data_IF_199311929686
#
_entry.id   IF_199311929686
#
_cell.length_a   1.000
_cell.length_b   1.000
_cell.length_c   1.000
_cell.angle_alpha   90.00
_cell.angle_beta   90.00
_cell.angle_gamma   90.00
#
_symmetry.space_group_name_H-M   'P 1'
#
loop_
_entity.id
_entity.type
_entity.pdbx_description
1 polymer ?
#
# COMPACT_ATOMS: atom_id res chain seq x y z
N UNK A 1 -37.07 -13.29 -1.17
CA UNK A 1 -37.05 -12.19 -0.48
C UNK A 1 -38.19 -12.19 0.09
N UNK A 2 -38.45 -11.35 1.36
CA UNK A 2 -39.45 -11.34 2.71
C UNK A 2 -40.48 -10.60 1.88
N UNK A 3 -40.42 -9.48 0.78
CA UNK A 3 -41.29 -8.36 -0.04
C UNK A 3 -42.28 -9.26 -0.16
N UNK A 4 -42.36 -10.08 -1.11
CA UNK A 4 -43.49 -11.02 -2.13
C UNK A 4 -44.40 -10.97 -1.29
N UNK A 5 -44.60 -10.93 0.18
CA UNK A 5 -45.50 -11.48 1.47
C UNK A 5 -46.21 -9.70 1.80
N UNK A 6 -45.76 -9.06 1.25
CA UNK A 6 -46.07 -7.31 1.78
C UNK A 6 -47.15 -7.04 0.94
N UNK A 7 -48.41 -6.37 0.98
CA UNK A 7 -49.09 -5.29 0.02
C UNK A 7 -48.19 -4.60 0.00
N UNK A 8 -47.42 -3.45 0.80
CA UNK A 8 -47.05 -2.67 0.02
C UNK A 8 -45.54 -2.68 1.09
N UNK A 9 -44.61 -3.37 0.10
CA UNK A 9 -42.89 -3.55 0.47
C UNK A 9 -42.05 -2.10 -0.10
N UNK A 10 -41.91 -1.71 0.88
CA UNK A 10 -40.38 -0.76 0.80
C UNK A 10 -38.91 -0.73 1.25
N UNK A 11 -37.99 -0.85 0.24
CA UNK A 11 -36.60 -0.93 0.10
C UNK A 11 -35.88 0.54 0.18
N UNK A 12 -35.41 0.81 1.43
CA UNK A 12 -34.73 1.90 1.82
C UNK A 12 -32.95 1.87 1.48
N UNK A 13 -32.38 2.45 0.42
CA UNK A 13 -30.87 1.94 1.14
C UNK A 13 -30.27 3.50 0.63
N UNK A 14 -29.40 3.42 1.76
CA UNK A 14 -28.93 5.31 2.22
C UNK A 14 -27.57 4.60 2.27
N UNK A 15 -26.12 4.90 1.35
CA UNK A 15 -24.82 5.00 0.85
C UNK A 15 -24.02 6.03 0.71
N UNK A 16 -22.77 6.22 0.46
CA UNK A 16 -21.86 7.18 0.45
C UNK A 16 -21.58 6.89 -0.68
N UNK A 17 -20.35 7.56 -1.67
CA UNK A 17 -19.69 7.06 -2.92
C UNK A 17 -18.59 6.19 -2.53
N UNK A 18 -17.98 5.55 -3.34
CA UNK A 18 -17.14 4.73 -3.10
C UNK A 18 -15.81 4.77 -4.40
N UNK A 19 -15.32 3.01 -4.36
CA UNK A 19 -14.23 3.31 -5.48
C UNK A 19 -14.27 1.98 -6.33
N UNK A 20 -15.51 1.18 -6.09
CA UNK A 20 -16.14 0.47 -6.89
C UNK A 20 -16.54 0.29 -7.96
N UNK A 21 -16.37 1.56 -9.40
CA UNK A 21 -17.08 2.09 -10.53
C UNK A 21 -17.48 0.62 -11.17
N UNK A 22 -17.22 -0.86 -10.70
CA UNK A 22 -17.98 -1.84 -11.57
C UNK A 22 -19.19 -2.30 -10.20
N UNK A 23 -19.02 -2.15 -9.28
CA UNK A 23 -20.03 -3.00 -8.34
C UNK A 23 -21.23 -2.26 -8.24
N UNK A 24 -21.97 -2.96 -7.30
CA UNK A 24 -23.62 -3.05 -7.88
C UNK A 24 -24.21 -1.50 -7.27
N UNK A 25 -23.39 -0.99 -6.01
CA UNK A 25 -23.34 0.24 -6.04
C UNK A 25 -23.82 1.50 -6.34
N UNK A 26 -22.40 1.47 -7.36
CA UNK A 26 -22.63 2.13 -8.75
C UNK A 26 -23.25 2.07 -9.82
N UNK A 27 -23.41 0.39 -10.45
CA UNK A 27 -24.62 0.73 -11.30
C UNK A 27 -25.94 0.93 -10.65
N UNK A 28 -26.71 0.52 -9.23
CA UNK A 28 -27.70 1.32 -8.94
C UNK A 28 -27.59 2.54 -9.00
N UNK A 29 -26.74 3.23 -8.61
CA UNK A 29 -26.47 5.26 -8.83
C UNK A 29 -26.63 5.17 -9.84
N UNK A 30 -26.30 4.80 -11.03
CA UNK A 30 -26.16 5.15 -12.24
C UNK A 30 -27.88 5.07 -13.36
N UNK A 31 -28.25 3.78 -12.77
CA UNK A 31 -29.82 3.78 -13.13
C UNK A 31 -30.91 4.89 -12.05
N UNK A 32 -30.43 5.07 -11.11
CA UNK A 32 -30.89 5.99 -10.17
C UNK A 32 -30.89 7.26 -11.02
N UNK A 33 -29.30 7.63 -11.65
CA UNK A 33 -29.43 9.05 -12.23
C UNK A 33 -30.00 8.78 -13.53
N UNK A 34 -30.31 7.97 -14.21
CA UNK A 34 -30.50 8.48 -15.34
C UNK A 34 -32.12 8.40 -15.32
N UNK A 35 -33.21 8.12 -14.20
CA UNK A 35 -34.23 7.93 -13.55
C UNK A 35 -34.47 9.20 -13.12
N UNK A 36 -33.52 10.30 -12.92
CA UNK A 36 -33.82 11.92 -11.65
C UNK A 36 -33.47 12.56 -13.45
N UNK A 37 -32.91 12.12 -14.45
CA UNK A 37 -32.40 12.97 -15.83
C UNK A 37 -33.50 12.68 -16.85
N UNK A 38 -34.71 12.28 -16.17
CA UNK A 38 -35.59 11.52 -16.92
C UNK A 38 -35.58 10.70 -18.54
N UNK A 39 -34.54 9.83 -17.96
CA UNK A 39 -33.81 9.01 -19.70
C UNK A 39 -34.46 7.73 -19.50
N UNK A 40 -34.95 7.39 -18.24
CA UNK A 40 -35.70 6.26 -17.88
C UNK A 40 -36.42 6.52 -16.51
N UNK A 41 -37.74 5.90 -17.06
CA UNK A 41 -39.42 5.60 -15.99
C UNK A 41 -39.49 4.75 -15.24
N UNK A 42 -39.05 5.11 -13.98
CA UNK A 42 -39.82 3.98 -12.82
C UNK A 42 -40.48 4.59 -11.77
N UNK A 43 -41.55 4.60 -12.00
CA UNK A 43 -42.55 5.28 -11.03
C UNK A 43 -42.41 4.67 -9.45
N UNK A 44 -41.82 3.59 -9.30
CA UNK A 44 -41.43 3.13 -8.31
C UNK A 44 -40.58 2.87 -7.65
N UNK A 45 -39.58 3.86 -8.08
CA UNK A 45 -37.99 4.14 -7.55
C UNK A 45 -37.94 5.88 -7.00
N UNK A 46 -37.94 6.40 -5.48
CA UNK A 46 -37.94 7.58 -5.88
C UNK A 46 -35.94 7.46 -5.02
N UNK A 47 -34.72 8.35 -5.83
CA UNK A 47 -33.90 8.30 -5.52
C UNK A 47 -33.46 10.28 -5.44
N UNK A 48 -32.51 10.38 -4.31
CA UNK A 48 -32.06 11.60 -4.32
C UNK A 48 -30.44 11.53 -4.36
N UNK A 49 -29.46 12.62 -5.01
CA UNK A 49 -28.20 12.55 -4.82
C UNK A 49 -27.70 13.68 -4.58
N UNK A 50 -26.74 13.41 -3.60
CA UNK A 50 -26.07 14.82 -3.19
C UNK A 50 -24.58 14.49 -3.69
N UNK A 51 -24.07 15.28 -4.30
CA UNK A 51 -22.64 14.97 -4.90
C UNK A 51 -21.99 16.21 -5.91
N UNK A 52 -20.69 16.86 -5.72
CA UNK A 52 -20.37 17.42 -6.63
C UNK A 52 -20.75 17.67 -7.83
N UNK A 53 -20.68 18.41 -8.70
CA UNK A 53 -20.97 18.61 -10.04
C UNK A 53 -19.45 17.98 -10.81
N UNK A 54 -19.09 17.84 -12.20
CA UNK A 54 -18.55 17.30 -12.84
C UNK A 54 -17.06 18.23 -12.71
N UNK A 55 -17.32 19.63 -12.61
CA UNK A 55 -16.46 20.80 -13.03
C UNK A 55 -16.16 21.33 -11.49
N UNK A 56 -16.56 20.80 -10.32
CA UNK A 56 -16.56 21.47 -9.42
C UNK A 56 -14.97 20.96 -8.62
N UNK A 57 -14.46 21.28 -8.15
CA UNK A 57 -13.20 21.75 -7.33
C UNK A 57 -13.56 20.67 -5.56
N UNK A 58 -13.23 19.77 -5.72
CA UNK A 58 -13.50 19.12 -4.14
C UNK A 58 -12.85 19.98 -3.19
N UNK A 59 -12.32 20.64 -3.48
CA UNK A 59 -11.27 21.16 -2.44
C UNK A 59 -11.49 22.73 -1.92
N UNK A 60 -12.73 23.04 -3.09
CA UNK A 60 -13.35 24.06 -2.77
C UNK A 60 -14.94 24.30 -2.01
N UNK A 61 -14.08 25.02 -0.61
CA UNK A 61 -15.56 25.21 0.46
C UNK A 61 -17.07 25.15 -0.25
N UNK A 62 -16.70 25.93 -0.99
CA UNK A 62 -18.22 26.67 -1.75
C UNK A 62 -18.88 25.76 -2.33
N UNK A 63 -18.49 24.52 -2.60
CA UNK A 63 -19.44 23.21 -3.59
C UNK A 63 -19.50 22.54 -2.13
N UNK A 64 -19.26 21.92 -0.90
CA UNK A 64 -19.49 21.07 -0.35
C UNK A 64 -20.66 20.63 0.09
N UNK A 65 -21.60 21.85 0.74
CA UNK A 65 -23.16 22.12 0.17
C UNK A 65 -23.44 21.08 -0.80
N UNK A 66 -23.36 20.90 -1.85
CA UNK A 66 -24.26 20.17 -2.71
C UNK A 66 -23.69 18.75 -2.48
N UNK A 67 -22.95 18.47 -1.69
CA UNK A 67 -22.58 16.64 -1.04
C UNK A 67 -22.97 16.62 0.22
N UNK A 68 -23.31 17.69 0.79
CA UNK A 68 -23.69 17.73 2.63
C UNK A 68 -24.59 19.09 2.53
N UNK A 69 -25.45 18.42 2.39
CA UNK A 69 -27.58 19.49 2.30
C UNK A 69 -27.54 19.95 3.62
N UNK A 70 -26.86 19.39 4.86
CA UNK A 70 -26.51 19.63 6.33
C UNK A 70 -25.89 20.77 6.51
N UNK A 71 -24.87 20.93 6.00
CA UNK A 71 -23.67 21.91 5.98
C UNK A 71 -23.87 22.89 6.45
N UNK A 72 -23.44 23.67 7.90
CA UNK A 72 -23.90 24.23 8.68
C UNK A 72 -24.77 24.41 9.41
N UNK A 73 -25.18 23.03 9.85
CA UNK A 73 -26.98 22.63 10.43
C UNK A 73 -25.95 21.21 11.50
N UNK A 74 -26.00 20.26 11.05
CA UNK A 74 -25.43 19.01 11.28
C UNK A 74 -24.07 18.90 11.49
N UNK A 75 -23.87 18.93 9.80
CA UNK A 75 -22.42 18.70 9.35
C UNK A 75 -21.97 20.32 9.66
N UNK A 76 -20.52 20.19 10.67
CA UNK A 76 -19.86 21.63 10.84
C UNK A 76 -18.59 21.34 9.59
N UNK A 77 -18.98 23.18 8.85
CA UNK A 77 -17.66 23.53 8.03
C UNK A 77 -16.41 22.94 8.51
N UNK A 78 -16.17 23.35 9.38
CA UNK A 78 -14.75 23.57 10.43
C UNK A 78 -14.32 22.04 9.97
N UNK A 79 -15.16 20.95 10.34
CA UNK A 79 -14.49 19.10 9.95
C UNK A 79 -14.82 19.23 8.85
N UNK A 80 -15.19 19.52 7.72
CA UNK A 80 -15.42 18.77 6.45
C UNK A 80 -13.70 19.83 6.26
N UNK A 81 -13.62 20.90 6.42
CA UNK A 81 -12.24 21.47 6.23
C UNK A 81 -11.16 21.05 6.79
N UNK A 82 -11.17 20.12 7.44
CA UNK A 82 -9.99 19.72 8.53
C UNK A 82 -10.20 18.30 7.66
N UNK A 83 -10.94 17.32 7.05
CA UNK A 83 -11.05 16.34 6.51
C UNK A 83 -10.06 16.44 5.15
N UNK A 84 -10.40 17.85 4.51
CA UNK A 84 -10.03 18.00 3.03
C UNK A 84 -8.84 18.67 3.71
N UNK A 85 -8.02 19.05 4.25
CA UNK A 85 -6.92 19.62 4.96
C UNK A 85 -5.59 18.45 4.59
N UNK A 86 -6.53 17.46 5.70
CA UNK A 86 -5.84 16.16 5.89
C UNK A 86 -5.85 15.61 4.07
N UNK A 87 -6.60 15.54 2.92
CA UNK A 87 -6.18 14.67 2.28
C UNK A 87 -5.45 15.69 1.22
N UNK A 88 -5.57 16.65 1.39
CA UNK A 88 -4.85 17.80 0.79
C UNK A 88 -3.01 16.95 0.90
N UNK A 89 -2.83 16.95 1.97
CA UNK A 89 -1.59 16.79 2.79
C UNK A 89 -1.19 15.31 3.05
N UNK A 90 -1.90 14.25 2.50
CA UNK A 90 -2.06 12.67 3.33
C UNK A 90 -2.71 12.44 1.65
N UNK A 91 -2.05 12.10 0.09
CA UNK A 91 -2.71 11.20 -0.73
C UNK A 91 -3.67 9.58 0.02
N UNK A 92 -2.97 9.48 0.90
CA UNK A 92 -3.47 7.77 1.38
C UNK A 92 -4.85 8.35 1.95
N UNK A 93 -5.15 9.52 2.25
CA UNK A 93 -6.28 10.15 2.87
C UNK A 93 -7.15 10.31 2.14
N UNK A 94 -6.84 10.97 0.42
CA UNK A 94 -8.09 11.72 -0.16
C UNK A 94 -9.09 10.68 -0.87
N UNK A 95 -9.03 9.64 -1.10
CA UNK A 95 -10.17 8.76 -1.43
C UNK A 95 -11.04 8.90 -0.30
N UNK A 96 -10.76 8.41 1.12
CA UNK A 96 -11.67 7.98 2.00
C UNK A 96 -12.32 9.74 2.61
N UNK A 97 -11.66 10.67 2.17
CA UNK A 97 -12.25 12.04 2.41
C UNK A 97 -12.96 12.25 1.25
N UNK A 98 -12.89 11.77 -0.35
CA UNK A 98 -13.25 12.09 -1.30
C UNK A 98 -14.66 11.36 -1.18
N UNK A 99 -14.86 10.12 -0.65
CA UNK A 99 -16.36 9.30 -0.77
C UNK A 99 -17.06 9.70 0.27
N UNK A 100 -16.51 9.76 1.56
CA UNK A 100 -16.66 10.00 2.80
C UNK A 100 -17.74 11.72 3.12
N UNK A 101 -16.69 12.62 2.88
CA UNK A 101 -16.73 13.76 3.26
C UNK A 101 -17.80 14.69 2.45
N UNK A 102 -17.24 13.99 0.96
CA UNK A 102 -17.68 14.91 -0.64
C UNK A 102 -18.67 14.26 -0.96
N UNK A 103 -18.95 13.25 -0.82
CA UNK A 103 -20.04 12.25 -1.73
C UNK A 103 -18.74 11.58 -2.76
N UNK A 104 -17.82 11.67 -3.71
CA UNK A 104 -17.14 11.44 -5.13
C UNK A 104 -16.89 10.17 -4.85
N UNK A 105 -17.23 10.04 -6.40
CA UNK A 105 -17.00 8.37 -6.59
C UNK A 105 -15.44 8.89 -7.17
N UNK A 106 -14.61 7.82 -6.62
CA UNK A 106 -13.16 7.91 -7.30
C UNK A 106 -12.71 6.40 -7.98
N UNK A 107 -11.40 6.59 -8.85
CA UNK A 107 -11.24 5.03 -9.36
C UNK A 107 -10.66 4.79 -8.15
N UNK A 108 -10.58 2.98 -8.16
CA UNK A 108 -9.87 2.15 -7.56
C UNK A 108 -7.84 2.54 -7.73
N UNK A 109 -7.52 3.38 -8.21
CA UNK A 109 -6.40 3.49 -9.00
C UNK A 109 -5.66 4.56 -7.75
N UNK A 110 -6.30 5.17 -6.91
CA UNK A 110 -5.47 5.91 -6.12
C UNK A 110 -4.27 5.59 -6.03
N UNK A 111 -3.03 6.21 -6.70
CA UNK A 111 -1.54 5.34 -6.60
C UNK A 111 -1.47 6.10 -5.18
N UNK A 112 -0.54 5.49 -4.46
CA UNK A 112 -0.45 5.24 -3.04
C UNK A 112 0.52 6.93 -3.07
N UNK A 113 1.76 7.36 -3.09
CA UNK A 113 2.52 8.01 -3.02
C UNK A 113 2.94 8.28 -4.95
N UNK A 114 2.46 9.73 -5.04
CA UNK A 114 3.04 10.35 -6.34
C UNK A 114 4.21 9.93 -7.08
N UNK A 115 4.78 9.98 -8.32
CA UNK A 115 5.86 9.60 -8.90
C UNK A 115 7.26 9.89 -7.91
N UNK A 116 7.33 11.64 -8.05
CA UNK A 116 8.27 12.49 -7.62
C UNK A 116 8.68 12.52 -6.67
N UNK A 117 7.52 11.82 -5.44
CA UNK A 117 8.66 11.75 -4.06
C UNK A 117 9.34 10.11 -4.20
N UNK A 118 9.07 9.33 -5.18
CA UNK A 118 9.66 7.98 -5.13
C UNK A 118 10.94 8.31 -5.83
N UNK A 119 10.88 9.32 -6.85
CA UNK A 119 12.24 9.50 -7.50
C UNK A 119 12.80 10.14 -6.95
N UNK A 120 12.28 11.31 -5.99
CA UNK A 120 13.46 12.33 -5.15
C UNK A 120 14.18 11.30 -4.44
N UNK A 121 13.27 10.74 -3.41
CA UNK A 121 14.22 9.19 -2.48
C UNK A 121 14.59 8.47 -3.01
N UNK A 122 14.97 8.03 -4.34
CA UNK A 122 16.13 6.79 -4.87
C UNK A 122 17.09 7.54 -4.48
N UNK A 123 18.29 6.99 -4.05
CA UNK A 123 19.53 7.33 -3.92
C UNK A 123 20.31 5.46 -3.96
N UNK A 124 21.41 5.74 -4.59
CA UNK A 124 22.63 4.55 -4.27
C UNK A 124 22.93 4.87 -2.25
N UNK A 125 22.16 3.43 -2.18
CA UNK A 125 22.37 2.85 -0.44
C UNK A 125 23.14 1.89 -0.86
N UNK A 126 24.43 2.48 0.09
CA UNK A 126 25.66 1.10 0.37
C UNK A 126 25.90 0.56 1.49
N UNK A 127 25.85 -0.28 1.58
CA UNK A 127 25.53 -1.56 2.83
C UNK A 127 27.02 -1.25 3.81
N UNK A 128 28.26 -0.74 2.72
CA UNK A 128 29.62 0.23 3.68
C UNK A 128 29.23 1.40 4.61
N UNK A 129 28.48 2.12 3.93
CA UNK A 129 28.58 3.27 5.15
C UNK A 129 27.59 2.72 6.07
N UNK A 130 26.88 1.82 6.24
CA UNK A 130 26.35 1.46 7.54
C UNK A 130 27.34 0.35 8.58
N UNK A 131 28.39 0.00 8.10
CA UNK A 131 29.24 -0.61 9.03
C UNK A 131 29.10 -0.77 10.58
N UNK A 132 28.78 -1.62 11.04
CA UNK A 132 28.70 -1.63 12.47
C UNK A 132 27.67 -0.98 13.28
N UNK A 133 26.88 -0.35 12.05
CA UNK A 133 25.11 0.20 12.62
C UNK A 133 23.82 -0.60 13.20
N UNK A 134 23.18 -0.35 13.07
CA UNK A 134 21.60 -1.40 13.53
C UNK A 134 21.15 -1.58 12.08
N UNK A 135 20.35 -2.58 12.52
CA UNK A 135 19.59 -3.17 10.73
C UNK A 135 18.48 -3.79 11.12
N UNK A 136 17.17 -3.41 10.72
CA UNK A 136 16.30 -3.89 10.57
C UNK A 136 15.98 -4.76 9.36
N UNK A 137 15.37 -5.83 9.12
CA UNK A 137 15.50 -6.66 7.61
C UNK A 137 13.75 -7.24 7.41
N UNK A 138 13.35 -6.81 6.63
CA UNK A 138 11.89 -7.87 6.24
C UNK A 138 11.90 -8.61 4.80
N UNK A 139 11.36 -9.42 4.75
CA UNK A 139 11.84 -10.35 3.57
C UNK A 139 10.26 -10.73 3.48
N UNK A 140 10.29 -10.84 1.77
CA UNK A 140 8.84 -11.72 1.27
C UNK A 140 9.08 -12.47 0.14
N UNK A 141 8.76 -13.39 0.98
CA UNK A 141 9.17 -14.76 -0.36
C UNK A 141 7.91 -15.58 -0.94
N UNK A 142 7.80 -15.83 -2.01
CA UNK A 142 7.43 -15.87 -2.75
C UNK A 142 7.66 -17.63 -2.83
N UNK A 143 6.33 -18.21 -3.11
CA UNK A 143 6.49 -20.34 -2.76
C UNK A 143 6.80 -20.19 -4.09
N UNK A 144 6.76 -20.00 -5.22
CA UNK A 144 7.07 -20.73 -6.77
C UNK A 144 7.69 -19.98 -7.54
N UNK A 145 7.84 -19.42 -8.33
CA UNK A 145 8.14 -18.53 -10.27
C UNK A 145 8.06 -17.11 -9.47
N UNK A 146 7.18 -16.33 -8.62
CA UNK A 146 7.25 -15.20 -8.15
C UNK A 146 8.28 -14.47 -7.70
N UNK A 147 8.26 -12.44 -7.65
CA UNK A 147 9.53 -12.17 -7.47
C UNK A 147 9.43 -12.40 -5.89
N UNK A 148 10.87 -12.72 -5.35
CA UNK A 148 11.15 -12.73 -3.72
C UNK A 148 11.67 -11.48 -3.72
N UNK A 149 11.66 -10.60 -2.59
CA UNK A 149 12.78 -9.30 -1.98
C UNK A 149 13.02 -9.51 -0.65
N UNK A 150 14.25 -9.07 -0.07
CA UNK A 150 14.82 -8.84 1.11
C UNK A 150 15.50 -7.39 1.32
N UNK A 151 14.65 -6.62 2.17
CA UNK A 151 15.38 -5.20 2.24
C UNK A 151 16.07 -4.80 4.25
N UNK A 152 16.97 -4.36 4.16
CA UNK A 152 17.84 -4.11 4.84
C UNK A 152 16.88 -2.69 4.91
N UNK A 153 16.84 -1.91 6.65
CA UNK A 153 16.91 -0.80 6.86
C UNK A 153 17.72 -0.06 7.66
N UNK A 154 18.34 0.94 7.59
CA UNK A 154 19.37 1.44 8.42
C UNK A 154 18.87 2.85 9.28
N UNK A 155 18.38 2.85 10.08
CA UNK A 155 17.89 3.92 10.93
C UNK A 155 19.17 4.92 11.27
N UNK A 156 19.49 6.39 10.74
CA UNK A 156 19.91 7.42 10.99
C UNK A 156 19.00 8.49 11.88
N UNK A 157 19.35 8.24 13.30
CA UNK A 157 18.57 8.80 14.23
C UNK A 157 19.42 10.21 14.25
N UNK A 158 20.42 10.71 14.15
CA UNK A 158 20.92 12.39 13.85
C UNK A 158 20.54 12.39 12.28
N UNK A 159 19.95 12.34 11.23
CA UNK A 159 19.98 12.82 10.68
C UNK A 159 18.30 12.89 10.22
N UNK A 160 17.98 12.05 11.15
CA UNK A 160 16.19 11.57 11.58
C UNK A 160 15.98 11.18 9.59
N UNK A 161 16.19 10.54 9.28
CA UNK A 161 16.58 9.51 7.88
C UNK A 161 16.31 8.08 7.98
N UNK A 162 15.96 7.68 7.24
CA UNK A 162 15.77 5.62 7.13
C UNK A 162 16.01 5.63 5.56
N UNK A 163 17.55 4.70 5.67
CA UNK A 163 17.83 4.21 4.56
C UNK A 163 17.77 2.76 4.41
N UNK A 164 16.76 2.49 3.14
CA UNK A 164 16.40 1.57 2.89
C UNK A 164 17.26 0.40 1.45
N UNK A 165 18.02 -1.03 1.72
CA UNK A 165 18.46 -1.20 0.39
C UNK A 165 17.76 -2.80 0.25
N UNK A 166 16.93 -3.09 -1.07
CA UNK A 166 16.44 -3.80 -1.32
C UNK A 166 17.28 -4.90 -2.18
N UNK A 167 17.02 -5.81 -2.11
CA UNK A 167 17.45 -6.79 -3.03
C UNK A 167 16.20 -7.88 -3.56
N UNK A 168 16.50 -8.44 -4.44
CA UNK A 168 15.46 -9.27 -5.73
C UNK A 168 15.61 -10.46 -6.19
N UNK A 169 15.33 -11.41 -6.00
CA UNK A 169 15.02 -12.81 -6.38
C UNK A 169 14.59 -13.39 -6.85
N UNK A 170 14.87 -13.90 -7.91
CA UNK A 170 13.74 -14.24 -9.11
C UNK A 170 14.16 -16.01 -9.69
N UNK A 171 13.56 -17.08 -9.51
CA UNK A 171 14.09 -18.71 -9.89
C UNK A 171 14.16 -17.89 -12.12
N UNK A 172 15.32 -19.04 -12.31
CA UNK A 172 15.18 -19.03 -13.31
C UNK A 172 14.41 -19.44 -14.61
N UNK A 173 13.23 -20.34 -14.06
CA UNK A 173 12.18 -20.94 -14.91
C UNK A 173 11.23 -19.73 -14.99
N UNK A 174 11.17 -18.46 -14.27
CA UNK A 174 10.39 -17.54 -14.10
C UNK A 174 10.63 -16.18 -15.46
N UNK A 175 11.70 -16.64 -15.75
CA UNK A 175 12.33 -15.82 -17.28
C UNK A 175 11.72 -16.19 -18.37
N UNK A 176 11.41 -17.22 -18.43
CA UNK A 176 10.43 -17.86 -18.99
C UNK A 176 8.95 -17.92 -19.66
N UNK A 177 8.37 -17.44 -18.82
CA UNK A 177 6.79 -17.00 -18.24
C UNK A 177 6.62 -15.96 -19.60
N UNK A 178 6.09 -16.37 -20.41
CA UNK A 178 5.68 -15.22 -21.30
C UNK A 178 5.34 -13.90 -21.47
N UNK A 179 4.58 -14.08 -20.54
CA UNK A 179 3.96 -12.41 -19.67
C UNK A 179 5.09 -11.40 -19.14
N UNK A 180 5.87 -11.89 -18.89
CA UNK A 180 6.65 -10.83 -17.82
C UNK A 180 8.24 -11.68 -18.70
N UNK A 181 8.27 -12.05 -19.52
CA UNK A 181 9.46 -12.20 -20.26
C UNK A 181 10.79 -10.88 -20.32
N UNK A 182 10.39 -10.14 -20.78
CA UNK A 182 10.88 -8.80 -21.13
C UNK A 182 10.95 -8.00 -20.61
N UNK A 183 10.09 -7.80 -19.51
CA UNK A 183 10.33 -7.09 -18.00
C UNK A 183 11.80 -7.85 -16.92
N UNK A 184 11.36 -9.10 -16.90
CA UNK A 184 12.55 -9.95 -16.38
C UNK A 184 14.25 -9.80 -16.75
N UNK A 185 13.95 -10.19 -18.26
CA UNK A 185 15.01 -9.88 -18.89
C UNK A 185 15.55 -8.65 -19.13
N UNK A 186 14.56 -7.60 -18.69
CA UNK A 186 15.34 -6.42 -18.62
C UNK A 186 16.13 -5.83 -16.98
N UNK A 187 15.50 -6.53 -16.31
CA UNK A 187 16.10 -6.33 -14.87
C UNK A 187 17.38 -7.41 -14.81
N UNK A 188 17.06 -8.67 -15.19
CA UNK A 188 18.19 -9.32 -15.42
C UNK A 188 19.34 -8.48 -16.18
N UNK A 189 19.54 -8.05 -17.39
CA UNK A 189 20.38 -7.27 -17.93
C UNK A 189 20.70 -5.99 -17.23
N UNK A 190 20.03 -5.46 -16.08
CA UNK A 190 20.59 -4.25 -15.85
C UNK A 190 21.41 -4.77 -14.45
N UNK A 191 21.38 -6.26 -13.87
CA UNK A 191 22.08 -6.71 -12.95
C UNK A 191 21.22 -6.11 -11.47
N UNK A 192 19.99 -5.80 -11.89
CA UNK A 192 18.74 -5.10 -10.41
C UNK A 192 18.33 -6.32 -9.60
N UNK A 193 18.61 -7.78 -10.75
CA UNK A 193 17.74 -8.57 -10.00
C UNK A 193 19.00 -10.30 -9.94
N UNK A 194 19.01 -10.71 -8.74
CA UNK A 194 19.75 -12.18 -8.26
C UNK A 194 18.39 -13.12 -9.06
N UNK A 195 18.89 -14.02 -10.18
CA UNK A 195 18.22 -15.01 -10.64
C UNK A 195 19.12 -16.38 -9.90
N UNK A 196 18.11 -16.88 -9.13
CA UNK A 196 18.24 -18.28 -8.74
C UNK A 196 18.41 -19.27 -9.76
N UNK A 197 19.10 -20.87 -9.64
CA UNK A 197 18.73 -22.11 -10.48
C UNK A 197 17.36 -23.04 -10.26
N UNK A 198 16.76 -23.06 -11.03
CA UNK A 198 15.45 -24.40 -10.81
C UNK A 198 14.43 -23.29 -11.18
N UNK A 199 13.63 -24.33 -10.87
CA UNK A 199 12.22 -23.66 -11.06
C UNK A 199 11.18 -23.12 -9.68
N UNK A 200 11.85 -22.94 -8.25
CA UNK A 200 11.40 -22.50 -7.62
C UNK A 200 12.53 -21.40 -6.74
N UNK A 201 11.86 -20.22 -6.10
CA UNK A 201 12.95 -19.59 -4.87
C UNK A 201 13.95 -20.66 -4.39
N UNK A 202 15.09 -20.10 -4.52
CA UNK A 202 16.13 -21.26 -4.13
C UNK A 202 16.36 -19.57 -2.22
N UNK A 203 15.88 -20.22 -1.77
CA UNK A 203 16.47 -19.55 -0.53
C UNK A 203 17.47 -19.09 0.63
N UNK A 204 18.62 -20.36 -0.13
CA UNK A 204 19.80 -20.05 0.41
C UNK A 204 20.29 -19.47 0.12
N UNK A 205 20.03 -18.94 -1.32
CA UNK A 205 20.41 -17.41 -1.70
C UNK A 205 20.61 -16.27 -0.75
N UNK A 206 18.67 -16.13 -0.21
CA UNK A 206 18.83 -14.80 0.44
C UNK A 206 19.34 -15.13 1.92
N UNK A 207 19.76 -16.28 1.88
CA UNK A 207 20.28 -16.88 3.63
C UNK A 207 21.76 -16.21 3.59
N UNK A 208 22.35 -16.29 2.40
CA UNK A 208 23.56 -16.22 2.29
C UNK A 208 24.10 -14.95 2.17
N UNK A 209 22.84 -13.92 2.06
CA UNK A 209 22.91 -12.76 1.91
C UNK A 209 22.67 -12.03 2.94
N UNK A 210 21.61 -12.84 3.67
CA UNK A 210 21.49 -12.14 4.89
C UNK A 210 22.77 -12.55 6.06
N UNK A 211 23.49 -13.76 6.35
CA UNK A 211 24.91 -14.02 6.19
C UNK A 211 25.66 -13.04 6.12
N UNK A 212 25.68 -12.12 5.52
CA UNK A 212 26.78 -11.38 4.78
C UNK A 212 26.39 -10.08 4.98
N UNK A 213 25.07 -9.66 5.15
CA UNK A 213 24.73 -8.36 6.03
C UNK A 213 24.83 -8.14 7.28
N UNK A 214 25.02 -9.45 8.15
CA UNK A 214 25.44 -9.21 9.32
C UNK A 214 26.55 -9.14 9.49
N UNK A 215 27.67 -10.00 8.38
CA UNK A 215 28.82 -9.63 9.00
C UNK A 215 29.33 -8.30 8.46
N UNK A 216 28.59 -7.67 8.52
CA UNK A 216 28.85 -5.73 8.31
C UNK A 216 27.98 -4.93 9.26
N UNK A 217 26.75 -5.66 9.54
CA UNK A 217 26.25 -4.61 10.43
C UNK A 217 25.10 -5.91 11.72
N UNK A 218 24.98 -4.77 12.72
CA UNK A 218 23.71 -5.62 13.77
C UNK A 218 22.72 -6.03 13.19
N UNK A 219 22.18 -6.72 12.69
CA UNK A 219 20.60 -7.22 12.57
C UNK A 219 20.11 -7.10 13.64
N UNK A 220 19.39 -6.89 14.10
CA UNK A 220 18.33 -6.46 15.29
C UNK A 220 16.74 -7.61 14.71
N UNK A 221 16.19 -7.75 13.94
CA UNK A 221 15.04 -8.25 14.08
C UNK A 221 15.22 -9.07 12.05
N UNK A 222 14.34 -9.92 11.75
CA UNK A 222 14.24 -10.31 10.55
C UNK A 222 12.52 -10.42 10.66
N UNK A 223 12.09 -9.51 9.97
CA UNK A 223 10.47 -9.45 9.70
C UNK A 223 10.08 -10.84 8.64
N UNK A 224 9.33 -11.60 8.28
CA UNK A 224 9.12 -12.04 7.61
C UNK A 224 7.06 -12.77 7.82
N UNK A 225 6.61 -12.89 6.55
CA UNK A 225 5.15 -13.19 6.44
C UNK A 225 5.23 -14.81 6.75
N UNK A 226 4.41 -15.52 7.70
CA UNK A 226 4.53 -16.92 7.66
C UNK A 226 4.21 -17.80 7.31
N UNK A 227 3.52 -17.24 5.50
CA UNK A 227 3.30 -18.22 4.85
C UNK A 227 4.21 -18.63 3.74
N UNK A 228 4.39 -20.00 3.94
CA UNK A 228 5.72 -20.70 3.12
C UNK A 228 6.75 -20.01 3.68
N UNK A 229 7.30 -19.94 4.53
CA UNK A 229 8.56 -19.43 5.37
C UNK A 229 9.11 -20.48 6.22
N UNK A 230 8.37 -21.78 6.21
CA UNK A 230 9.35 -22.64 7.59
C UNK A 230 10.25 -23.07 7.30
N UNK A 231 11.07 -23.80 6.28
CA UNK A 231 12.49 -24.06 6.38
C UNK A 231 13.01 -22.84 6.21
N UNK A 232 12.56 -21.85 5.51
CA UNK A 232 13.76 -20.99 5.72
C UNK A 232 14.06 -20.17 6.95
N UNK A 233 12.94 -19.82 7.68
CA UNK A 233 12.72 -19.65 9.14
C UNK A 233 13.80 -20.24 10.11
N UNK A 234 13.19 -21.84 10.03
CA UNK A 234 13.99 -22.83 10.92
C UNK A 234 15.96 -22.80 10.87
N UNK A 235 16.22 -22.17 9.39
CA UNK A 235 17.61 -22.40 9.09
C UNK A 235 17.97 -20.89 8.98
N UNK A 236 17.46 -20.25 9.18
CA UNK A 236 17.95 -18.65 9.86
C UNK A 236 17.69 -18.28 11.17
N UNK A 237 17.04 -19.58 12.14
CA UNK A 237 16.79 -19.13 13.66
C UNK A 237 18.17 -20.27 14.10
N UNK A 238 18.52 -21.40 13.73
CA UNK A 238 19.79 -22.12 13.51
C UNK A 238 21.15 -21.23 13.47
N UNK A 239 21.22 -20.65 12.66
CA UNK A 239 21.86 -19.54 11.87
C UNK A 239 22.48 -17.94 13.45
N UNK A 240 21.29 -18.29 13.88
CA UNK A 240 21.35 -16.70 15.59
C UNK A 240 20.39 -15.68 14.87
N UNK A 241 19.61 -15.70 13.89
CA UNK A 241 19.28 -14.41 13.35
C UNK A 241 17.49 -14.70 14.02
N UNK A 242 17.13 -13.28 14.71
CA UNK A 242 15.60 -12.85 15.40
C UNK A 242 14.96 -12.74 14.33
N UNK A 243 14.05 -13.55 14.20
CA UNK A 243 13.02 -14.15 12.93
C UNK A 243 11.69 -13.96 13.78
N UNK A 244 10.72 -12.38 13.61
CA UNK A 244 9.76 -11.99 13.74
C UNK A 244 8.66 -12.03 12.64
N UNK A 245 7.66 -13.21 13.08
CA UNK A 245 6.66 -12.95 12.09
C UNK A 245 5.75 -12.16 11.76
N UNK A 246 5.87 -11.34 10.89
CA UNK A 246 4.86 -10.08 10.39
C UNK A 246 3.45 -10.60 9.41
N UNK A 247 2.47 -10.60 10.14
CA UNK A 247 0.85 -11.13 9.14
C UNK A 247 0.69 -9.69 8.45
N UNK A 248 0.59 -10.04 7.31
CA UNK A 248 -0.20 -8.73 6.22
C UNK A 248 -1.48 -8.30 6.43
N UNK A 249 -1.87 -8.23 7.56
CA UNK A 249 -3.04 -8.04 8.19
C UNK A 249 -3.10 -6.32 8.57
N UNK A 250 -4.53 -5.79 8.07
CA UNK A 250 -4.59 -4.48 8.00
C UNK A 250 -3.91 -4.07 8.97
N UNK A 251 -4.17 -4.73 10.59
CA UNK A 251 -3.39 -4.15 11.85
C UNK A 251 -1.93 -4.31 11.83
N UNK A 252 -1.49 -5.03 11.13
CA UNK A 252 0.26 -5.18 11.19
C UNK A 252 0.28 -3.87 10.24
N UNK A 253 0.03 -3.87 9.06
CA UNK A 253 0.86 -2.87 8.18
C UNK A 253 0.59 -1.61 7.98
N UNK A 254 -0.55 -1.07 8.82
CA UNK A 254 -1.65 0.13 9.03
C UNK A 254 -0.57 0.82 9.50
N UNK A 255 1.06 0.73 10.75
CA UNK A 255 1.44 1.58 11.46
C UNK A 255 2.57 1.85 10.56
N UNK A 256 3.12 0.81 9.82
CA UNK A 256 4.31 0.62 9.07
C UNK A 256 4.12 1.66 7.35
N UNK A 257 2.91 1.29 7.30
CA UNK A 257 2.49 1.89 5.73
C UNK A 257 2.35 3.58 6.11
N UNK A 258 1.59 3.93 7.48
CA UNK A 258 1.32 5.45 7.61
C UNK A 258 2.37 6.17 7.55
N UNK A 259 3.61 5.33 8.71
CA UNK A 259 5.02 6.07 8.67
C UNK A 259 5.94 6.14 7.25
N UNK A 260 5.72 4.78 6.34
CA UNK A 260 6.49 5.10 5.17
C UNK A 260 5.96 5.99 4.88
N UNK A 261 4.64 6.82 4.23
CA UNK A 261 3.79 7.45 3.72
C UNK A 261 5.02 8.57 4.02
N UNK A 262 4.84 9.38 5.53
CA UNK A 262 5.10 10.15 6.39
C UNK A 262 6.67 10.41 5.86
N UNK A 263 7.21 9.30 6.21
CA UNK A 263 8.71 9.50 5.59
C UNK A 263 9.37 9.82 4.33
N UNK A 264 8.58 9.48 3.18
CA UNK A 264 8.65 9.54 1.84
C UNK A 264 8.27 11.10 1.54
N UNK A 265 6.80 11.43 1.92
CA UNK A 265 6.51 13.02 1.59
C UNK A 265 7.05 14.08 2.47
N UNK A 266 8.24 13.97 3.62
CA UNK A 266 8.97 14.50 4.29
C UNK A 266 9.99 14.64 4.06
N UNK A 267 10.80 13.83 2.54
CA UNK A 267 12.06 12.91 2.42
C UNK A 267 13.35 12.74 3.16
N UNK A 268 12.51 11.59 4.09
CA UNK A 268 13.01 11.37 5.46
C UNK A 268 13.16 9.57 5.08
N UNK A 269 12.42 9.23 3.69
CA UNK A 269 13.14 7.81 3.71
C UNK A 269 14.04 8.33 2.00
N UNK A 270 14.91 7.21 2.14
CA UNK A 270 16.03 7.19 1.13
C UNK A 270 15.88 5.38 0.44
N UNK A 271 15.44 5.31 -0.36
CA UNK A 271 15.34 4.07 -1.03
C UNK A 271 16.31 3.71 -1.92
N UNK A 272 16.86 3.14 -1.85
CA UNK A 272 17.78 2.10 -3.01
C UNK A 272 17.09 2.48 -4.78
N UNK A 273 18.18 3.32 -5.00
CA UNK A 273 17.84 3.40 -6.69
C UNK A 273 17.96 2.21 -7.87
N UNK A 274 16.80 0.75 -6.92
CA UNK A 274 16.55 0.00 -8.26
C UNK A 274 15.46 0.14 -8.96
N UNK A 275 15.77 0.22 -10.43
CA UNK A 275 13.91 -0.15 -11.05
C UNK A 275 13.15 -0.76 -10.47
N UNK A 276 13.28 -2.12 -10.15
CA UNK A 276 12.70 -2.97 -9.27
C UNK A 276 11.48 -2.38 -8.30
N UNK A 277 12.85 -1.50 -7.54
CA UNK A 277 11.62 -1.16 -6.17
C UNK A 277 10.70 0.05 -6.89
N UNK A 278 10.91 0.96 -7.83
CA UNK A 278 10.33 2.08 -8.45
C UNK A 278 9.14 1.45 -9.11
N UNK A 279 9.20 0.09 -9.62
CA UNK A 279 8.25 -0.65 -10.18
C UNK A 279 7.14 -0.55 -9.55
N UNK A 280 7.65 -1.20 -8.43
CA UNK A 280 6.80 -2.04 -6.70
C UNK A 280 6.10 -0.62 -6.83
N UNK A 281 6.55 0.34 -5.83
CA UNK A 281 5.73 1.25 -5.58
C UNK A 281 4.53 2.54 -6.50
N UNK A 282 4.86 2.23 -7.94
CA UNK A 282 4.16 2.07 -8.60
C UNK A 282 2.91 1.08 -8.87
N UNK A 283 3.12 -0.16 -8.58
CA UNK A 283 1.92 -1.00 -8.36
C UNK A 283 1.25 -0.88 -7.34
N UNK A 284 1.92 -0.40 -5.94
CA UNK A 284 0.75 -0.05 -4.90
C UNK A 284 -0.27 0.37 -4.87
N UNK A 285 -1.48 -0.12 -4.87
CA UNK A 285 -2.70 0.58 -4.54
C UNK A 285 -3.05 0.44 -2.86
N UNK A 286 -3.91 1.34 -2.29
CA UNK A 286 -3.72 1.36 -0.68
C UNK A 286 -5.78 0.29 -0.52
N UNK A 287 -5.48 -0.30 0.37
CA UNK A 287 -6.86 -0.98 1.03
C UNK A 287 -6.97 -0.18 2.04
N UNK A 288 -8.27 0.37 2.22
CA UNK A 288 -8.63 1.33 3.52
C UNK A 288 -9.95 0.33 3.83
N UNK A 289 -9.95 0.39 5.38
CA UNK A 289 -11.34 0.21 6.16
C UNK A 289 -11.91 1.08 6.63
N UNK A 290 -13.40 0.92 6.85
CA UNK A 290 -13.77 2.00 7.84
C UNK A 290 -13.60 2.78 8.97
N UNK A 291 -12.13 2.53 9.34
CA UNK A 291 -11.76 3.56 10.70
C UNK A 291 -10.22 4.21 10.30
N UNK A 292 -10.09 3.82 8.44
CA UNK A 292 -8.79 4.50 8.25
C UNK A 292 -7.48 3.79 8.58
N UNK A 293 -7.59 2.66 8.51
CA UNK A 293 -6.58 1.51 8.78
C UNK A 293 -6.10 1.24 7.21
N UNK A 294 -5.28 0.89 6.51
CA UNK A 294 -4.62 1.02 5.40
C UNK A 294 -3.32 -0.03 5.62
N UNK A 295 -3.67 -0.47 3.83
CA UNK A 295 -2.52 -1.23 3.86
C UNK A 295 -2.59 -1.38 2.19
N UNK A 296 -0.45 -1.50 1.82
CA UNK A 296 -0.68 -1.93 0.57
C UNK A 296 -1.02 -2.85 -0.04
N UNK A 297 -2.19 -3.06 -1.60
CA UNK A 297 -2.41 -4.33 -1.59
C UNK A 297 -1.79 -3.71 -3.59
N UNK A 298 -1.99 -4.66 -4.45
CA UNK A 298 -1.77 -5.02 -5.82
C UNK A 298 -3.22 -4.90 -6.55
N UNK A 299 -3.69 -4.28 -7.93
CA UNK A 299 -4.86 -4.18 -8.07
C UNK A 299 -5.27 -5.71 -8.59
N UNK A 300 -4.22 -6.21 -9.69
CA UNK A 300 -4.04 -7.46 -10.30
C UNK A 300 -3.13 -8.23 -9.78
N UNK A 301 -2.74 -9.13 -9.73
CA UNK A 301 -2.28 -10.40 -9.54
C UNK A 301 -0.79 -10.30 -10.35
N UNK A 302 -0.26 -9.60 -11.39
CA UNK A 302 0.48 -9.37 -11.73
C UNK A 302 1.31 -7.92 -11.31
N UNK A 303 0.69 -7.54 -11.20
CA UNK A 303 1.40 -6.07 -10.69
C UNK A 303 2.43 -6.83 -9.17
N UNK A 304 3.68 -6.33 -9.06
CA UNK A 304 4.72 -6.51 -8.45
C UNK A 304 4.72 -5.40 -7.45
N UNK A 305 4.54 -5.90 -6.12
CA UNK A 305 4.49 -4.99 -4.70
C UNK A 305 5.24 -5.18 -3.98
N UNK A 306 6.23 -6.31 -4.00
CA UNK A 306 7.27 -7.23 -3.10
C UNK A 306 8.13 -6.47 -2.41
N UNK A 307 8.78 -5.55 -3.15
CA UNK A 307 10.28 -4.53 -2.46
C UNK A 307 9.56 -3.45 -1.56
N UNK A 308 8.04 -3.15 -1.93
CA UNK A 308 7.25 -2.16 -0.72
C UNK A 308 6.45 -3.03 0.32
N UNK A 309 6.80 -4.41 0.40
CA UNK A 309 6.42 -5.28 1.44
C UNK A 309 7.36 -5.61 2.38
N UNK A 310 8.55 -6.13 1.95
CA UNK A 310 9.60 -6.15 2.79
C UNK A 310 10.30 -5.39 3.43
N UNK A 311 9.89 -3.70 2.54
CA UNK A 311 10.44 -2.57 3.68
C UNK A 311 9.70 -1.99 4.23
N UNK A 312 8.24 -2.48 4.52
CA UNK A 312 7.58 -2.34 5.63
C UNK A 312 7.47 -3.20 6.21
N UNK A 313 7.95 -4.01 6.09
CA UNK A 313 7.98 -5.59 7.00
C UNK A 313 9.33 -4.98 7.88
N UNK A 314 10.45 -4.47 7.42
CA UNK A 314 11.73 -4.39 8.25
C UNK A 314 11.31 -2.67 8.79
N UNK A 315 10.49 -1.89 8.42
CA UNK A 315 10.01 -0.83 9.12
C UNK A 315 9.05 -0.98 10.05
N UNK A 316 8.40 -1.73 10.05
CA UNK A 316 7.64 -2.75 11.06
C UNK A 316 8.46 -3.18 12.47
N UNK A 317 9.89 -4.05 11.64
CA UNK A 317 10.73 -4.39 12.80
C UNK A 317 11.09 -3.25 13.63
N UNK A 318 11.54 -2.05 12.91
CA UNK A 318 12.41 -1.06 14.01
C UNK A 318 10.89 -0.45 15.06
N UNK A 319 9.71 -0.07 14.02
CA UNK A 319 8.88 0.71 14.66
C UNK A 319 8.53 -0.35 16.19
N UNK A 320 8.79 -1.53 16.51
CA UNK A 320 8.43 -2.30 17.53
C UNK A 320 9.55 -2.54 18.32
N UNK A 321 10.47 -2.14 18.07
CA UNK A 321 11.75 -2.02 18.96
C UNK A 321 12.10 -1.12 20.17
N UNK A 322 12.16 -1.25 20.83
CA UNK A 322 12.04 -0.64 22.76
C UNK A 322 12.83 1.08 22.48
N UNK A 323 13.68 1.13 21.27
CA UNK A 323 14.02 2.43 21.11
C UNK A 323 13.16 3.40 21.06
N UNK A 324 12.59 2.86 19.70
CA UNK A 324 11.78 3.80 19.04
C UNK A 324 10.28 3.98 20.18
N UNK A 325 9.68 3.00 21.07
CA UNK A 325 8.75 3.37 22.10
C UNK A 325 9.46 4.50 23.25
N UNK A 326 10.89 4.88 23.20
CA UNK A 326 11.29 5.23 24.47
C UNK A 326 11.72 6.75 23.17
N UNK A 327 11.34 6.96 22.47
CA UNK A 327 11.42 8.28 21.75
C UNK A 327 10.42 9.26 21.64
N UNK A 328 9.49 8.13 21.66
CA UNK A 328 7.91 9.24 21.99
C UNK A 328 7.40 9.33 23.40
#
# INVERSE_FOLDING_TARGET
SSQGMRENPMSIIITTAGFDKLGPCYQFRTMCTEVLKGLKRDDTLFAAIYSLDPDDDWKDETCWVKSNPNLGITVKPSYVREQVWKAINSPSEEVGVKTKNINLWCDSSTVWIPEHYILDASRTVNVDDFIDRECFVGIDLSSTSDLTSMSALFPDEEAGKMYFKTLYYLPEAALQEKRFKELYGEWRRQGEITITPGNVADYDYILNDLVKLRDKVYIQSVGYDQWNATQFTINATEKGFNMIPISQSLGNFNRPTKEMERLLLSGKAILDNNVINRHCYRNVVMKLDYNGNMKPTKQYEEKKIDGVISELMALGGYLASPRYSAAI
#
